data_IF_771064780868
#
_entry.id   IF_771064780868
#
_cell.length_a   1.000
_cell.length_b   1.000
_cell.length_c   1.000
_cell.angle_alpha   90.00
_cell.angle_beta   90.00
_cell.angle_gamma   90.00
#
_symmetry.space_group_name_H-M   'P 1'
#
loop_
_entity.id
_entity.type
_entity.pdbx_description
1 polymer ?
#
# COMPACT_ATOMS: atom_id res chain seq x y z
N UNK A 1 6.62 -13.01 -41.99
CA UNK A 1 5.29 -13.13 -40.87
C UNK A 1 6.07 -14.48 -39.75
N UNK A 2 6.34 -13.16 -38.62
CA UNK A 2 6.81 -13.47 -37.30
C UNK A 2 5.38 -13.45 -35.99
N UNK A 3 4.97 -14.49 -35.58
CA UNK A 3 3.69 -14.42 -35.27
C UNK A 3 4.11 -14.29 -33.20
N UNK A 4 4.11 -13.29 -33.53
CA UNK A 4 4.21 -12.98 -31.58
C UNK A 4 3.22 -13.95 -30.86
N UNK A 5 4.44 -14.34 -30.02
CA UNK A 5 3.77 -15.42 -28.68
C UNK A 5 2.65 -14.26 -27.88
N UNK A 6 1.24 -14.97 -27.71
CA UNK A 6 0.72 -14.65 -27.14
C UNK A 6 1.05 -14.61 -25.85
N UNK A 7 0.75 -12.79 -25.40
CA UNK A 7 0.99 -12.34 -23.66
C UNK A 7 -0.20 -13.55 -23.13
N UNK A 8 0.44 -14.37 -21.94
CA UNK A 8 -0.34 -15.11 -21.46
C UNK A 8 -0.73 -13.69 -20.30
N UNK A 9 -1.71 -13.30 -20.47
CA UNK A 9 -2.53 -12.11 -19.36
C UNK A 9 -3.30 -13.28 -18.41
N UNK A 10 -1.73 -13.04 -17.52
CA UNK A 10 -1.50 -13.95 -16.03
C UNK A 10 -3.01 -13.23 -15.21
N UNK A 11 -4.10 -14.11 -15.03
CA UNK A 11 -4.82 -13.54 -14.75
C UNK A 11 -5.11 -13.39 -12.87
N UNK A 12 -4.50 -12.33 -13.02
CA UNK A 12 -4.19 -11.82 -11.60
C UNK A 12 -4.91 -11.97 -10.38
N UNK A 13 -5.16 -13.52 -9.77
CA UNK A 13 -5.88 -13.90 -8.95
C UNK A 13 -5.20 -13.07 -7.51
N UNK A 14 -5.81 -12.39 -7.03
CA UNK A 14 -5.10 -11.55 -6.36
C UNK A 14 -4.97 -12.88 -4.54
N UNK A 15 -4.17 -13.09 -4.53
CA UNK A 15 -3.99 -13.60 -3.27
C UNK A 15 -4.61 -13.33 -1.91
N UNK A 16 -5.23 -12.06 -2.02
CA UNK A 16 -5.94 -12.11 -0.31
C UNK A 16 -6.89 -10.94 -1.13
N UNK A 17 -8.62 -11.42 -1.32
CA UNK A 17 -9.35 -10.55 -1.41
C UNK A 17 -9.77 -9.47 0.37
N UNK A 18 -9.34 -8.55 0.19
CA UNK A 18 -9.46 -7.00 1.11
C UNK A 18 -10.88 -7.04 1.37
N UNK A 19 -11.71 -7.76 1.91
CA UNK A 19 -13.43 -7.28 1.73
C UNK A 19 -13.12 -6.32 3.19
N UNK A 20 -13.95 -4.96 3.25
CA UNK A 20 -13.75 -4.10 4.11
C UNK A 20 -14.23 -4.38 5.78
N UNK A 21 -15.60 -5.91 5.57
CA UNK A 21 -15.93 -6.36 6.39
C UNK A 21 -15.02 -7.47 7.31
N UNK A 22 -14.50 -7.78 6.53
CA UNK A 22 -13.59 -9.45 7.01
C UNK A 22 -11.72 -8.81 7.57
N UNK A 23 -11.34 -7.80 6.36
CA UNK A 23 -9.81 -7.61 7.09
C UNK A 23 -9.76 -6.01 7.30
N UNK A 24 -10.11 -5.68 8.57
CA UNK A 24 -9.14 -4.81 9.47
C UNK A 24 -7.79 -4.34 9.58
N UNK A 25 -7.44 -3.50 9.28
CA UNK A 25 -5.71 -3.77 8.93
C UNK A 25 -6.03 -2.08 10.53
N UNK A 26 -5.25 -2.55 11.60
CA UNK A 26 -5.12 -1.78 12.52
C UNK A 26 -3.92 -1.20 12.70
N UNK A 27 -3.17 0.31 12.69
CA UNK A 27 -2.11 0.91 13.00
C UNK A 27 -2.01 1.38 14.41
N UNK A 28 -0.54 0.99 14.61
CA UNK A 28 -0.78 1.97 15.98
C UNK A 28 -0.05 3.65 15.78
N UNK A 29 -1.02 4.76 16.58
CA UNK A 29 -0.58 5.73 15.92
C UNK A 29 1.04 5.81 15.82
N UNK A 30 1.81 5.60 16.89
CA UNK A 30 3.65 5.92 16.61
C UNK A 30 3.97 5.60 15.12
N UNK A 31 3.48 3.98 14.89
CA UNK A 31 4.21 3.57 13.56
C UNK A 31 3.57 4.33 12.35
N UNK A 32 2.21 4.58 12.70
CA UNK A 32 1.55 5.83 11.85
C UNK A 32 2.70 6.81 11.58
N UNK A 33 2.81 7.74 12.50
CA UNK A 33 3.72 8.64 12.55
C UNK A 33 5.09 8.41 12.03
N UNK A 34 5.79 7.32 12.09
CA UNK A 34 6.77 6.97 11.51
C UNK A 34 7.22 6.56 10.05
N UNK A 35 5.75 5.71 9.40
CA UNK A 35 5.42 6.22 8.31
C UNK A 35 5.76 7.16 7.49
N UNK A 36 4.53 8.26 8.03
CA UNK A 36 4.71 9.71 7.31
C UNK A 36 5.79 10.42 7.55
N UNK A 37 6.76 10.02 8.05
CA UNK A 37 8.01 11.30 8.60
C UNK A 37 9.11 10.01 7.74
N UNK A 38 8.79 8.67 7.10
CA UNK A 38 10.10 8.32 6.03
C UNK A 38 9.60 8.59 5.33
N UNK A 39 7.76 8.51 4.56
CA UNK A 39 7.82 9.55 3.36
C UNK A 39 8.00 10.66 2.97
N UNK A 40 7.92 11.71 4.36
CA UNK A 40 8.36 12.58 3.63
C UNK A 40 10.35 12.72 3.55
N UNK A 41 11.00 11.88 4.40
CA UNK A 41 12.28 12.07 4.04
C UNK A 41 12.70 11.72 3.08
N UNK A 42 12.18 10.78 2.02
CA UNK A 42 12.01 10.03 1.00
C UNK A 42 11.79 10.87 0.00
N UNK A 43 10.74 11.25 -0.04
CA UNK A 43 10.05 13.12 -0.70
C UNK A 43 11.49 13.72 -1.26
N UNK A 44 11.80 14.39 0.37
CA UNK A 44 12.47 15.47 0.06
C UNK A 44 13.85 15.32 -0.20
N UNK A 45 14.36 14.15 0.11
CA UNK A 45 15.82 13.84 -0.01
C UNK A 45 15.85 12.37 -0.59
N UNK A 46 15.78 12.09 -1.68
CA UNK A 46 15.93 10.99 -2.45
C UNK A 46 17.11 10.42 -2.31
N UNK A 47 17.90 10.96 -2.79
CA UNK A 47 19.61 10.81 -2.76
C UNK A 47 20.40 10.42 -1.89
N UNK A 48 19.41 10.87 -0.65
CA UNK A 48 20.42 10.62 0.82
C UNK A 48 19.44 9.60 1.63
N UNK A 49 18.47 8.96 1.27
CA UNK A 49 18.24 7.66 2.08
C UNK A 49 17.35 6.64 1.20
N UNK A 50 17.37 5.71 0.99
CA UNK A 50 16.34 4.34 0.52
C UNK A 50 16.13 4.03 1.87
N UNK A 51 14.97 3.36 1.61
CA UNK A 51 13.73 2.66 2.24
C UNK A 51 14.31 1.65 2.99
N UNK A 52 14.32 1.47 4.02
CA UNK A 52 14.75 -0.17 4.58
C UNK A 52 13.13 -1.24 4.64
N UNK A 53 13.68 -2.29 4.56
CA UNK A 53 12.43 -2.84 4.66
C UNK A 53 11.42 -3.14 5.83
N UNK A 54 11.82 -2.43 6.85
CA UNK A 54 10.67 -2.12 8.05
C UNK A 54 9.75 -0.96 7.69
N UNK A 55 10.34 0.05 7.15
CA UNK A 55 9.87 1.19 6.84
C UNK A 55 8.66 0.92 5.17
N UNK A 56 9.07 0.34 4.49
CA UNK A 56 8.22 -0.34 3.61
C UNK A 56 6.72 -1.02 4.14
N UNK A 57 7.35 -1.61 4.68
CA UNK A 57 6.35 -2.34 5.51
C UNK A 57 4.95 -1.48 6.10
N UNK A 58 5.93 -0.56 7.19
CA UNK A 58 5.04 0.53 8.01
C UNK A 58 4.26 1.33 6.74
N UNK A 59 4.64 2.38 5.58
CA UNK A 59 4.06 2.60 4.77
C UNK A 59 3.08 1.40 3.82
N UNK A 60 2.94 0.30 3.67
CA UNK A 60 2.23 -0.33 3.14
C UNK A 60 1.07 -0.61 3.66
N UNK A 61 1.05 -0.97 5.51
CA UNK A 61 0.09 -1.05 6.14
C UNK A 61 -0.51 0.48 6.74
N UNK A 62 0.06 1.63 6.54
CA UNK A 62 -0.56 2.69 6.42
C UNK A 62 -1.59 3.80 5.47
N UNK A 63 -0.90 2.55 3.85
CA UNK A 63 -1.77 2.96 2.91
C UNK A 63 -3.26 2.19 2.88
N UNK A 64 -3.07 0.90 3.13
CA UNK A 64 -4.32 -0.24 3.41
C UNK A 64 -5.23 0.60 4.70
N UNK A 65 -4.67 0.51 5.68
CA UNK A 65 -5.36 1.28 6.75
C UNK A 65 -6.73 2.90 6.22
N UNK A 66 -5.31 3.65 5.67
CA UNK A 66 -5.81 5.05 4.90
C UNK A 66 -7.20 4.81 3.55
N UNK A 67 -6.74 4.00 3.01
CA UNK A 67 -7.66 3.44 2.00
C UNK A 67 -9.23 3.04 2.76
N UNK A 68 -9.24 2.02 3.99
CA UNK A 68 -10.29 1.62 4.58
C UNK A 68 -11.30 2.60 5.10
N UNK A 69 -10.32 3.78 5.58
CA UNK A 69 -10.79 4.75 6.43
C UNK A 69 -11.72 5.70 5.19
N UNK A 70 -10.95 6.41 4.21
CA UNK A 70 -11.29 6.68 2.64
C UNK A 70 -12.88 5.92 2.34
N UNK A 71 -12.69 4.90 2.14
CA UNK A 71 -13.95 4.02 1.52
C UNK A 71 -15.05 3.81 2.25
N UNK A 72 -15.10 3.43 3.71
CA UNK A 72 -15.16 4.03 5.13
C UNK A 72 -16.23 5.17 4.55
N UNK A 73 -15.59 6.08 4.50
CA UNK A 73 -16.50 7.58 4.80
C UNK A 73 -17.10 7.77 3.08
N UNK A 74 -16.71 7.08 1.77
CA UNK A 74 -17.35 7.36 0.57
C UNK A 74 -18.58 6.43 0.78
N UNK A 75 -18.75 5.53 1.90
CA UNK A 75 -20.41 4.83 1.43
C UNK A 75 -21.05 5.47 2.73
N UNK A 76 -20.82 6.61 3.78
CA UNK A 76 -21.95 7.60 4.16
C UNK A 76 -22.29 8.25 2.95
N UNK A 77 -21.63 9.07 2.16
CA UNK A 77 -21.88 10.23 1.90
C UNK A 77 -22.73 9.72 0.70
#
# INVERSE_FOLDING_TARGET
MITNPSTNDEEFTPIVHLSPEVTQVTIDPAERMQAIAAAYWITASPHERVWTAHEQRLMAQYVLWANQKLSAIEQVV
#
